data_IF_480022644307
#
_entry.id   IF_480022644307
#
_cell.length_a   1.000
_cell.length_b   1.000
_cell.length_c   1.000
_cell.angle_alpha   90.00
_cell.angle_beta   90.00
_cell.angle_gamma   90.00
#
_symmetry.space_group_name_H-M   'P 1'
#
loop_
_entity.id
_entity.type
_entity.pdbx_description
1 polymer ?
#
# COMPACT_ATOMS: atom_id res chain seq x y z
N UNK A 1 -32.13 -8.56 -24.60
CA UNK A 1 -31.73 -7.53 -23.19
C UNK A 1 -30.96 -6.69 -23.43
N UNK A 2 -31.07 -4.80 -23.22
CA UNK A 2 -29.37 -4.06 -23.07
C UNK A 2 -29.06 -4.60 -21.89
N UNK A 3 -27.52 -4.70 -21.80
CA UNK A 3 -26.89 -4.33 -20.43
C UNK A 3 -26.94 -3.06 -19.66
N UNK A 4 -27.84 -3.38 -18.53
CA UNK A 4 -28.00 -1.88 -17.99
C UNK A 4 -26.55 -1.41 -17.51
N UNK A 5 -26.15 -0.10 -17.63
CA UNK A 5 -25.20 0.17 -17.14
C UNK A 5 -24.95 0.73 -15.66
N UNK A 6 -24.12 0.06 -14.90
CA UNK A 6 -23.90 0.77 -13.88
C UNK A 6 -22.42 1.82 -13.97
N UNK A 7 -23.01 3.33 -12.91
CA UNK A 7 -21.67 3.60 -12.54
C UNK A 7 -21.46 3.61 -11.07
N UNK A 8 -20.30 3.53 -10.79
CA UNK A 8 -19.35 3.43 -9.02
C UNK A 8 -19.52 4.91 -9.18
N UNK A 9 -18.97 5.27 -7.69
CA UNK A 9 -18.31 6.60 -7.12
C UNK A 9 -16.68 6.71 -7.26
N UNK A 10 -16.29 7.77 -7.91
CA UNK A 10 -15.20 8.03 -8.39
C UNK A 10 -13.94 7.98 -7.11
N UNK A 11 -12.80 6.71 -7.31
CA UNK A 11 -11.90 6.90 -5.74
C UNK A 11 -11.03 7.95 -6.41
N UNK A 12 -9.60 8.95 -6.17
CA UNK A 12 -8.67 9.03 -6.82
C UNK A 12 -7.23 7.79 -6.47
N UNK A 13 -8.33 7.17 -5.51
CA UNK A 13 -6.85 6.02 -5.31
C UNK A 13 -7.21 4.76 -6.14
N UNK A 14 -7.85 4.54 -6.95
CA UNK A 14 -7.89 3.89 -7.96
C UNK A 14 -7.11 4.56 -9.32
N UNK A 15 -7.27 5.90 -9.20
CA UNK A 15 -6.49 6.67 -10.66
C UNK A 15 -4.60 6.29 -10.04
N UNK A 16 -4.49 6.61 -9.05
CA UNK A 16 -2.86 6.34 -8.71
C UNK A 16 -2.31 4.89 -9.12
N UNK A 17 -1.63 4.22 -10.37
CA UNK A 17 -1.20 2.73 -10.43
C UNK A 17 0.21 3.08 -10.50
N UNK A 18 0.39 3.94 -10.64
CA UNK A 18 2.27 3.94 -10.33
C UNK A 18 2.31 5.05 -9.21
N UNK A 19 3.90 4.91 -9.18
CA UNK A 19 4.52 6.09 -8.21
C UNK A 19 5.00 7.46 -8.53
N UNK A 20 5.27 7.68 -9.79
CA UNK A 20 5.39 8.63 -10.25
C UNK A 20 4.13 9.11 -10.70
N UNK A 21 2.54 8.76 -10.49
CA UNK A 21 1.65 9.37 -10.38
C UNK A 21 1.08 9.69 -9.07
N UNK A 22 1.25 9.22 -8.34
CA UNK A 22 1.43 9.65 -6.70
C UNK A 22 2.34 10.54 -6.56
N UNK A 23 3.78 10.79 -7.10
CA UNK A 23 4.45 11.75 -6.65
C UNK A 23 3.96 12.87 -7.68
N UNK A 24 3.21 13.01 -8.60
CA UNK A 24 3.07 14.02 -9.52
C UNK A 24 1.65 14.30 -8.42
N UNK A 25 0.62 14.01 -8.31
CA UNK A 25 -0.31 14.29 -7.04
C UNK A 25 0.02 14.84 -5.56
N UNK A 26 1.14 14.54 -5.25
CA UNK A 26 1.42 15.10 -3.95
C UNK A 26 2.29 16.30 -4.23
N UNK A 27 2.80 16.51 -5.16
CA UNK A 27 3.77 17.96 -6.19
C UNK A 27 2.22 18.95 -6.57
N UNK A 28 1.35 18.01 -7.01
CA UNK A 28 -0.12 19.34 -7.09
C UNK A 28 -0.53 19.90 -5.85
N UNK A 29 -0.79 18.86 -4.98
CA UNK A 29 -1.37 19.36 -3.87
C UNK A 29 -0.70 20.17 -2.80
N UNK A 30 1.03 20.38 -2.94
CA UNK A 30 1.70 21.25 -2.46
C UNK A 30 1.84 22.32 -2.74
N UNK A 31 1.62 22.35 -4.12
CA UNK A 31 1.48 23.38 -5.00
C UNK A 31 0.33 24.60 -4.72
N UNK A 32 -0.71 23.93 -4.59
CA UNK A 32 -2.26 24.61 -4.20
C UNK A 32 -1.90 25.30 -2.75
N UNK A 33 -0.83 24.79 -2.00
CA UNK A 33 -0.24 25.65 -1.01
C UNK A 33 -1.62 25.32 0.54
N UNK A 34 -2.93 23.90 -0.15
CA UNK A 34 -4.16 23.73 0.94
C UNK A 34 -3.55 22.62 2.26
N UNK A 35 -3.15 22.59 3.44
CA UNK A 35 -2.91 21.66 3.84
C UNK A 35 -3.98 20.64 4.23
N UNK A 36 -4.94 21.26 4.11
CA UNK A 36 -6.13 20.00 4.13
C UNK A 36 -6.49 19.22 2.92
N UNK A 37 -5.52 19.61 1.76
CA UNK A 37 -5.33 18.79 0.30
C UNK A 37 -4.62 18.30 0.56
N UNK A 38 -3.26 18.72 0.61
CA UNK A 38 -2.38 17.32 1.11
C UNK A 38 -2.51 16.59 1.83
N UNK A 39 -2.96 16.72 3.29
CA UNK A 39 -3.63 15.85 4.24
C UNK A 39 -4.35 14.55 3.21
N UNK A 40 -5.37 15.15 2.37
CA UNK A 40 -5.78 14.00 1.62
C UNK A 40 -5.86 13.68 0.66
N UNK A 41 -4.29 14.40 -0.06
CA UNK A 41 -3.33 13.66 -1.57
C UNK A 41 -2.56 12.59 -0.60
N UNK A 42 -2.40 12.28 1.11
CA UNK A 42 -1.62 11.72 1.57
C UNK A 42 -2.71 10.49 1.88
N UNK A 43 -3.51 10.50 2.59
CA UNK A 43 -3.91 9.43 2.83
C UNK A 43 -4.37 8.63 1.75
N UNK A 44 -4.79 9.22 0.30
CA UNK A 44 -4.80 8.55 -1.12
C UNK A 44 -3.64 7.67 -1.70
N UNK A 45 -3.13 8.36 -1.43
CA UNK A 45 -1.50 7.85 -1.58
C UNK A 45 -1.34 6.74 -0.95
N UNK A 46 -1.38 6.61 0.63
CA UNK A 46 -0.87 5.69 1.33
C UNK A 46 -1.70 4.11 0.94
N UNK A 47 -3.36 4.64 0.40
CA UNK A 47 -4.69 3.69 -0.68
C UNK A 47 -3.94 3.20 -1.48
N UNK A 48 -3.36 3.65 -2.41
CA UNK A 48 -3.12 3.51 -3.88
C UNK A 48 -1.90 2.43 -3.91
N UNK A 49 -0.68 2.87 -2.48
CA UNK A 49 0.08 2.39 -2.44
C UNK A 49 0.20 0.79 -1.80
N UNK A 50 -0.64 0.78 -0.76
CA UNK A 50 -1.06 -0.25 -0.08
C UNK A 50 -1.54 -1.41 -1.34
N UNK A 51 -2.63 -0.79 -2.80
CA UNK A 51 -2.79 -1.56 -3.37
C UNK A 51 -2.06 -1.87 -4.96
N UNK A 52 -1.04 -1.48 -4.74
CA UNK A 52 0.21 -1.60 -5.44
C UNK A 52 0.89 -2.93 -5.05
N UNK A 53 1.33 -3.00 -3.67
CA UNK A 53 2.14 -4.02 -2.88
C UNK A 53 1.61 -5.30 -3.07
N UNK A 54 0.35 -4.98 -3.08
CA UNK A 54 -0.85 -6.52 -2.71
C UNK A 54 -0.83 -6.42 -1.65
N UNK A 55 -1.46 -7.32 -0.71
CA UNK A 55 -1.54 -8.23 0.60
C UNK A 55 -0.44 -8.98 0.64
N UNK A 56 0.29 -9.18 2.20
CA UNK A 56 1.27 -9.62 2.05
C UNK A 56 0.91 -11.28 2.17
N UNK A 57 1.24 -12.58 1.56
CA UNK A 57 0.55 -13.78 1.61
C UNK A 57 1.22 -14.56 2.99
N UNK A 58 1.89 -13.76 3.64
CA UNK A 58 2.43 -14.25 4.80
C UNK A 58 1.12 -13.61 6.39
N UNK A 59 1.18 -14.48 7.14
CA UNK A 59 0.25 -13.87 8.48
C UNK A 59 1.47 -13.42 9.75
N UNK A 60 1.46 -12.64 10.22
CA UNK A 60 2.09 -12.07 11.42
C UNK A 60 2.35 -13.56 12.63
N UNK A 61 1.16 -14.39 12.54
CA UNK A 61 2.07 -15.89 13.03
C UNK A 61 2.85 -16.35 12.76
N UNK A 62 2.90 -16.39 11.26
CA UNK A 62 3.78 -17.49 10.32
C UNK A 62 5.05 -16.48 10.34
N UNK A 63 5.64 -15.35 10.03
CA UNK A 63 6.52 -14.17 10.26
C UNK A 63 7.28 -14.78 11.61
N UNK A 64 6.63 -14.75 12.65
CA UNK A 64 6.93 -14.86 13.92
C UNK A 64 7.84 -16.28 14.54
N UNK A 65 6.72 -17.59 13.82
CA UNK A 65 7.09 -18.71 13.68
C UNK A 65 8.35 -19.10 13.09
N UNK A 66 8.69 -17.71 12.06
CA UNK A 66 10.19 -18.25 11.28
C UNK A 66 11.46 -17.24 12.06
N UNK A 67 11.19 -16.86 13.33
CA UNK A 67 11.97 -16.21 14.10
C UNK A 67 12.66 -16.84 15.18
N UNK A 68 12.83 -18.38 15.24
CA UNK A 68 13.29 -19.42 16.05
C UNK A 68 15.02 -18.82 16.15
N UNK A 69 14.95 -18.39 17.60
CA UNK A 69 16.62 -17.83 17.54
C UNK A 69 17.89 -19.33 17.90
N UNK A 70 16.71 -20.22 18.47
CA UNK A 70 17.13 -21.22 18.89
C UNK A 70 17.63 -22.39 17.60
N UNK A 71 17.67 -21.93 16.10
CA UNK A 71 18.81 -23.36 15.96
C UNK A 71 19.83 -23.15 16.46
N UNK A 72 19.76 -24.25 17.81
CA UNK A 72 21.07 -24.97 17.78
C UNK A 72 21.73 -25.48 16.77
N UNK A 73 23.50 -25.18 17.22
CA UNK A 73 24.54 -25.44 16.76
C UNK A 73 24.93 -26.80 17.27
N UNK A 74 24.54 -28.04 16.50
CA UNK A 74 24.92 -28.83 17.20
C UNK A 74 26.16 -29.33 17.20
N UNK A 75 26.34 -29.51 18.57
CA UNK A 75 27.61 -29.98 18.89
C UNK A 75 28.76 -30.37 18.21
N UNK A 76 29.46 -29.39 18.42
CA UNK A 76 31.06 -29.37 18.09
C UNK A 76 31.52 -30.30 19.40
N UNK A 77 31.41 -31.88 19.43
CA UNK A 77 31.87 -32.65 20.29
C UNK A 77 33.37 -32.83 19.57
N UNK A 78 34.89 -32.38 19.95
CA UNK A 78 35.55 -33.66 19.76
C UNK A 78 36.89 -32.37 20.69
#
# INVERSE_FOLDING_TARGET
>A
MKPKASWSRFDVADSLTSEAEMVAYLQAALEDGDPALLTAAFDDVERARAKLRGQPSYTLEELLAQCDPNATSPSEMD
#
